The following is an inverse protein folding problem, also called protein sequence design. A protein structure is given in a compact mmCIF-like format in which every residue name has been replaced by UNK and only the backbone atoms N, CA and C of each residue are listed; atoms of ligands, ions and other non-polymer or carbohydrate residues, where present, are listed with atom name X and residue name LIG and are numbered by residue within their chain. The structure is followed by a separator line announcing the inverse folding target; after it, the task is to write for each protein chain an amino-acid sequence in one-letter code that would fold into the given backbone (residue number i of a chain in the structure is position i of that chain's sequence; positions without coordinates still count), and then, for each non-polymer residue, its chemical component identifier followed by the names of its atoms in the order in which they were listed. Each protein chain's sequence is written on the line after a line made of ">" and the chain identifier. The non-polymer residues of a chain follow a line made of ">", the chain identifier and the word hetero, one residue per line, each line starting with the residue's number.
data_IF_888896469168
#
_entry.id   IF_888896469168
#
_cell.length_a   1.000
_cell.length_b   1.000
_cell.length_c   1.000
_cell.angle_alpha   90.00
_cell.angle_beta   90.00
_cell.angle_gamma   90.00
#
_symmetry.space_group_name_H-M   'P 1'
#
loop_
_entity.id
_entity.type
_entity.pdbx_description
1 polymer ?
#
# COMPACT_ATOMS: atom_id res chain seq x y z
N UNK A 1 -5.30 -5.14 19.70
CA UNK A 1 -4.71 -6.11 18.74
C UNK A 1 -3.02 -5.71 18.45
N UNK A 2 -2.41 -6.48 18.26
CA UNK A 2 -0.87 -6.12 17.98
C UNK A 2 -0.24 -5.22 19.00
N UNK A 3 0.63 -5.53 20.38
CA UNK A 3 1.30 -5.22 21.03
C UNK A 3 2.60 -5.56 21.13
N UNK A 4 3.06 -6.57 20.20
CA UNK A 4 4.34 -7.17 20.06
C UNK A 4 5.04 -6.39 18.69
N UNK A 5 4.56 -5.65 17.90
CA UNK A 5 4.98 -4.50 16.91
C UNK A 5 5.53 -3.18 17.88
N UNK A 6 5.57 -3.50 19.21
CA UNK A 6 6.09 -2.05 19.97
C UNK A 6 6.65 -2.77 20.77
N UNK A 7 7.25 -3.68 21.11
CA UNK A 7 8.33 -4.28 21.92
C UNK A 7 9.88 -3.86 21.24
N UNK A 8 10.35 -3.53 22.08
CA UNK A 8 11.92 -2.93 22.05
C UNK A 8 13.21 -4.05 21.10
N UNK A 9 12.68 -5.31 21.17
CA UNK A 9 13.11 -6.44 20.06
C UNK A 9 12.22 -6.19 18.89
N UNK A 10 11.42 -5.76 18.28
CA UNK A 10 10.66 -6.04 17.24
C UNK A 10 11.01 -4.50 16.52
N UNK A 11 10.82 -3.19 17.77
CA UNK A 11 11.50 -1.80 16.99
C UNK A 11 13.17 -1.79 16.30
N UNK A 12 13.85 -2.69 17.27
CA UNK A 12 15.20 -2.89 16.88
C UNK A 12 15.39 -3.91 15.97
N UNK A 13 14.94 -4.96 15.85
CA UNK A 13 15.22 -5.67 14.64
C UNK A 13 14.29 -5.90 13.20
N UNK A 14 13.08 -5.39 12.93
CA UNK A 14 11.89 -5.58 12.67
C UNK A 14 11.47 -4.25 11.53
N UNK A 15 11.19 -3.41 12.93
CA UNK A 15 10.66 -2.46 12.08
C UNK A 15 10.50 -0.93 13.35
N UNK A 16 11.72 0.25 13.26
CA UNK A 16 11.58 0.87 14.21
C UNK A 16 9.89 2.04 14.08
N UNK A 17 9.29 2.00 13.19
CA UNK A 17 7.75 2.71 13.52
C UNK A 17 6.98 1.81 13.93
N UNK A 18 7.06 0.68 14.27
CA UNK A 18 6.20 -0.47 15.37
C UNK A 18 5.15 -0.68 14.31
N UNK A 19 4.78 -0.54 12.82
CA UNK A 19 4.18 -0.53 12.03
C UNK A 19 4.04 -2.25 11.74
N UNK A 20 3.13 -2.55 11.20
CA UNK A 20 3.20 -4.18 9.97
C UNK A 20 2.25 -3.93 8.84
N UNK A 21 2.90 -4.31 7.50
CA UNK A 21 3.68 -5.90 7.89
C UNK A 21 5.45 -5.51 7.63
N UNK A 22 5.72 -6.78 8.03
CA UNK A 22 7.61 -6.72 7.92
C UNK A 22 7.72 -8.40 7.87
N UNK A 23 8.42 -8.37 6.86
CA UNK A 23 8.93 -9.97 6.10
C UNK A 23 10.16 -9.86 6.73
N UNK A 24 10.79 -11.56 7.49
CA UNK A 24 12.02 -11.77 8.09
C UNK A 24 12.62 -12.85 6.78
N UNK A 25 14.18 -12.36 6.90
CA UNK A 25 14.94 -13.53 5.87
C UNK A 25 15.48 -13.88 6.79
N UNK A 26 15.47 -14.93 7.15
CA UNK A 26 15.51 -15.81 8.36
C UNK A 26 17.43 -16.68 8.09
N UNK A 27 17.85 -16.84 6.86
CA UNK A 27 19.09 -17.05 6.33
C UNK A 27 20.18 -15.77 6.33
N UNK A 28 19.40 -14.41 6.23
CA UNK A 28 20.46 -13.13 6.33
C UNK A 28 20.14 -12.77 7.99
N UNK A 29 19.47 -13.18 8.84
CA UNK A 29 19.00 -12.82 9.90
C UNK A 29 18.75 -11.29 10.03
N UNK A 30 17.59 -10.68 9.06
CA UNK A 30 17.27 -9.40 8.81
C UNK A 30 16.25 -9.45 8.58
N UNK A 31 15.49 -8.44 8.78
CA UNK A 31 14.18 -7.94 7.71
C UNK A 31 13.70 -6.85 7.20
N UNK A 32 13.15 -6.82 6.26
CA UNK A 32 12.63 -5.50 5.91
C UNK A 32 11.09 -5.18 5.81
N UNK A 33 10.43 -3.93 5.92
CA UNK A 33 9.19 -2.99 6.27
C UNK A 33 8.83 -2.63 5.04
N UNK A 34 7.79 -1.73 5.11
CA UNK A 34 6.85 -1.46 3.81
C UNK A 34 6.07 -2.70 3.34
N UNK A 35 4.83 -2.42 3.30
CA UNK A 35 4.19 -3.40 2.10
C UNK A 35 4.31 -3.78 0.98
N UNK A 36 4.56 -1.88 0.08
CA UNK A 36 5.26 -2.24 -1.00
C UNK A 36 6.79 -2.42 -1.39
N UNK A 37 7.75 -2.38 -0.43
CA UNK A 37 8.71 -2.89 -0.80
C UNK A 37 9.15 -4.05 -0.59
N UNK A 38 8.01 -4.52 -0.02
CA UNK A 38 7.96 -6.33 1.00
C UNK A 38 7.45 -7.02 -0.61
N UNK A 39 6.53 -6.32 -1.06
CA UNK A 39 5.84 -6.32 -2.70
C UNK A 39 7.02 -6.87 -4.13
N UNK A 40 7.62 -5.93 -3.92
CA UNK A 40 8.72 -5.60 -4.75
C UNK A 40 9.60 -6.97 -4.77
N UNK A 41 10.17 -7.17 -3.48
CA UNK A 41 11.18 -8.06 -2.98
C UNK A 41 10.62 -9.54 -3.55
N UNK A 42 8.98 -9.73 -2.71
CA UNK A 42 8.39 -11.21 -3.51
C UNK A 42 8.51 -11.49 -5.02
N UNK A 43 8.02 -10.41 -5.52
CA UNK A 43 7.63 -10.53 -7.05
C UNK A 43 9.06 -10.77 -7.63
N UNK A 44 10.27 -9.80 -6.91
CA UNK A 44 11.57 -9.98 -7.81
C UNK A 44 12.31 -11.49 -7.66
N UNK A 45 11.95 -12.23 -6.04
CA UNK A 45 12.76 -13.45 -5.94
C UNK A 45 11.86 -14.45 -6.22
N UNK A 46 10.56 -14.54 -6.23
CA UNK A 46 9.59 -15.37 -6.68
C UNK A 46 9.60 -15.72 -8.12
N UNK A 47 9.77 -17.82 -8.59
CA UNK A 47 9.90 -18.09 -9.86
C UNK A 47 9.18 -17.39 -11.12
N UNK A 48 7.38 -17.00 -10.51
CA UNK A 48 6.73 -16.36 -11.52
C UNK A 48 6.35 -14.53 -11.37
N UNK A 49 7.11 -14.11 -10.56
CA UNK A 49 7.29 -12.35 -10.55
C UNK A 49 7.72 -11.60 -11.46
N UNK A 50 8.69 -12.23 -12.17
CA UNK A 50 9.04 -11.20 -13.44
C UNK A 50 7.42 -11.11 -14.30
N UNK A 51 6.51 -11.83 -14.00
CA UNK A 51 5.14 -11.17 -14.64
C UNK A 51 4.49 -10.00 -14.44
N UNK A 52 4.80 -9.66 -13.22
CA UNK A 52 3.90 -8.73 -12.97
C UNK A 52 4.95 -7.62 -12.29
N UNK A 53 5.97 -7.49 -12.34
CA UNK A 53 7.24 -6.84 -12.05
C UNK A 53 8.60 -6.72 -12.73
N UNK A 54 8.51 -6.68 -14.21
CA UNK A 54 9.44 -7.08 -15.07
C UNK A 54 11.10 -6.65 -14.76
N UNK A 55 11.92 -6.81 -15.04
CA UNK A 55 13.00 -6.06 -15.14
C UNK A 55 13.35 -4.97 -15.88
N UNK A 56 12.61 -4.31 -17.15
CA UNK A 56 12.69 -3.31 -17.77
C UNK A 56 12.67 -1.76 -16.58
N UNK A 57 14.11 -1.46 -16.49
CA UNK A 57 13.71 -0.33 -15.75
C UNK A 57 12.91 1.07 -15.44
N UNK A 58 12.41 1.39 -16.84
CA UNK A 58 11.44 1.88 -17.48
C UNK A 58 9.98 1.41 -16.97
N UNK A 59 9.74 0.12 -17.16
CA UNK A 59 8.39 -0.67 -16.79
C UNK A 59 8.10 -0.74 -15.68
N UNK A 60 9.25 -0.89 -14.86
CA UNK A 60 9.63 -0.68 -13.09
C UNK A 60 8.87 0.63 -12.54
N UNK A 61 9.47 1.89 -13.27
CA UNK A 61 9.08 3.58 -12.78
C UNK A 61 7.82 3.76 -12.98
N UNK A 62 7.00 3.17 -14.42
CA UNK A 62 5.70 3.35 -14.21
C UNK A 62 4.80 2.74 -13.25
N UNK A 63 5.02 1.55 -12.75
CA UNK A 63 4.53 0.44 -11.82
C UNK A 63 4.90 1.09 -10.53
N UNK A 64 5.63 1.80 -10.09
CA UNK A 64 6.02 2.34 -8.69
C UNK A 64 5.47 3.49 -8.82
N UNK A 65 5.55 4.30 -9.83
CA UNK A 65 4.44 5.28 -9.58
C UNK A 65 3.40 4.94 -9.30
N UNK A 66 2.46 4.14 -9.78
CA UNK A 66 0.70 3.72 -9.21
C UNK A 66 1.23 3.20 -8.13
N UNK A 67 2.36 2.11 -7.64
CA UNK A 67 2.14 1.42 -6.21
C UNK A 67 2.40 2.86 -4.97
N UNK A 68 2.88 3.61 -5.36
CA UNK A 68 3.49 5.15 -4.53
C UNK A 68 2.33 5.81 -4.55
N UNK A 69 1.42 6.17 -5.66
CA UNK A 69 -0.11 7.40 -5.49
C UNK A 69 -0.81 6.47 -4.89
N UNK A 70 -1.04 5.18 -4.64
CA UNK A 70 -2.39 4.42 -3.88
C UNK A 70 -1.70 4.79 -1.97
N UNK A 71 -0.65 5.15 -1.60
CA UNK A 71 -0.27 6.01 -0.55
C UNK A 71 -1.20 6.69 -0.13
N UNK A 72 -2.14 7.65 -0.96
CA UNK A 72 -2.92 8.50 -0.46
C UNK A 72 -4.04 7.97 -0.34
N UNK A 73 -4.68 6.75 -0.16
CA UNK A 73 -5.66 6.10 0.35
C UNK A 73 -5.02 5.68 2.00
N UNK A 74 -3.97 5.11 2.04
CA UNK A 74 -3.08 4.90 3.51
C UNK A 74 -3.42 5.76 4.27
N UNK A 75 -2.96 7.61 3.73
CA UNK A 75 -3.19 8.55 4.57
C UNK A 75 -4.09 9.12 4.92
N UNK A 76 -5.01 8.55 4.20
CA UNK A 76 -6.40 9.18 4.28
C UNK A 76 -7.26 8.38 5.13
N UNK A 77 -7.12 7.07 5.72
CA UNK A 77 -7.38 6.00 6.20
C UNK A 77 -7.71 6.19 7.80
N UNK A 78 -6.77 7.03 8.63
CA UNK A 78 -7.16 7.34 9.55
C UNK A 78 -7.73 8.47 10.15
N UNK A 79 -7.96 9.51 9.15
CA UNK A 79 -9.35 10.41 8.97
C UNK A 79 -11.11 9.83 8.74
N UNK A 80 -10.77 9.15 8.22
CA UNK A 80 -12.33 8.62 7.72
C UNK A 80 -12.18 7.12 8.11
N UNK A 81 -11.72 5.80 7.25
CA UNK A 81 -11.53 4.53 7.05
C UNK A 81 -11.90 3.76 8.75
N UNK A 82 -10.99 4.15 9.36
CA UNK A 82 -10.42 3.63 10.55
C UNK A 82 -11.61 4.11 11.84
N UNK A 83 -11.98 5.41 12.06
CA UNK A 83 -13.25 5.74 13.02
C UNK A 83 -14.86 4.78 12.79
N UNK A 84 -14.78 4.92 11.39
CA UNK A 84 -16.29 3.78 10.99
C UNK A 84 -15.76 2.48 11.50
N UNK A 85 -14.88 1.84 10.88
CA UNK A 85 -15.12 0.29 11.32
C UNK A 85 -14.26 0.25 12.91
N UNK A 86 -14.46 1.16 13.72
CA UNK A 86 -14.26 1.12 15.06
C UNK A 86 -12.50 0.21 15.10
N UNK A 87 -11.37 0.84 14.54
CA UNK A 87 -10.33 0.54 14.67
C UNK A 87 -9.74 1.45 15.37
N UNK A 88 -10.24 2.82 15.43
CA UNK A 88 -9.69 4.05 15.37
C UNK A 88 -9.38 4.05 16.69
N UNK A 89 -10.30 4.12 17.53
CA UNK A 89 -10.06 4.08 19.13
C UNK A 89 -9.08 3.57 19.61
N UNK A 90 -8.73 2.21 19.72
CA UNK A 90 -7.53 1.59 19.93
C UNK A 90 -6.41 2.38 19.39
N UNK A 91 -6.31 2.90 18.55
CA UNK A 91 -5.51 3.83 17.98
C UNK A 91 -5.20 5.16 18.74
N UNK A 92 -6.37 5.80 19.04
CA UNK A 92 -6.08 6.80 19.80
C UNK A 92 -6.43 8.09 18.91
N UNK A 93 -7.32 7.42 17.72
CA UNK A 93 -8.16 7.72 16.41
C UNK A 93 -9.54 8.45 17.28
N UNK A 94 -10.22 9.53 17.05
CA UNK A 94 -11.59 10.04 16.92
C UNK A 94 -12.22 10.29 15.86
N UNK A 95 -13.44 9.97 16.29
CA UNK A 95 -14.18 10.53 14.69
C UNK A 95 -14.22 12.47 14.65
N UNK A 96 -13.88 12.92 13.08
CA UNK A 96 -14.01 14.12 12.98
C UNK A 96 -14.82 14.33 11.65
N UNK A 97 -15.49 14.96 11.20
CA UNK A 97 -16.45 15.52 10.27
C UNK A 97 -15.96 15.77 9.55
N UNK A 98 -15.27 17.02 9.82
CA UNK A 98 -14.12 17.76 8.81
C UNK A 98 -13.40 17.00 8.12
N UNK A 99 -12.47 16.15 8.70
CA UNK A 99 -11.47 15.59 8.54
C UNK A 99 -12.13 14.18 7.66
N UNK A 100 -13.10 13.84 8.22
CA UNK A 100 -13.83 12.59 7.25
C UNK A 100 -14.31 13.16 5.83
N UNK A 101 -14.72 14.18 5.65
CA UNK A 101 -15.67 15.35 4.81
C UNK A 101 -14.27 15.24 3.52
N UNK A 102 -13.18 15.78 4.12
CA UNK A 102 -11.34 16.22 3.48
C UNK A 102 -10.78 15.51 2.82
N UNK A 103 -11.03 13.86 3.96
CA UNK A 103 -10.16 12.17 3.48
C UNK A 103 -11.46 11.87 1.99
N UNK A 104 -12.45 12.11 2.54
CA UNK A 104 -13.22 11.48 1.59
C UNK A 104 -12.77 12.11 0.18
N UNK A 105 -12.82 13.58 0.12
CA UNK A 105 -12.84 14.56 -1.31
C UNK A 105 -11.80 14.23 -1.58
N UNK A 106 -10.19 13.60 -0.84
CA UNK A 106 -9.11 13.56 -1.63
C UNK A 106 -8.96 11.90 -2.13
N UNK A 107 -9.49 11.58 -1.39
CA UNK A 107 -9.71 9.91 -2.21
C UNK A 107 -10.53 10.18 -3.42
N UNK A 108 -11.63 10.54 -3.48
CA UNK A 108 -12.36 10.73 -4.71
C UNK A 108 -11.81 11.17 -5.80
N UNK A 109 -11.01 12.41 -5.70
CA UNK A 109 -10.27 13.22 -6.74
C UNK A 109 -9.51 12.38 -7.25
N UNK A 110 -9.12 11.91 -6.81
CA UNK A 110 -7.75 10.65 -7.06
C UNK A 110 -8.42 9.56 -8.04
N UNK A 111 -9.65 8.80 -7.00
CA UNK A 111 -10.21 7.66 -8.18
C UNK A 111 -10.54 8.40 -9.29
N UNK A 112 -11.13 9.70 -9.24
CA UNK A 112 -11.60 10.17 -10.65
C UNK A 112 -10.45 9.73 -11.54
N UNK A 113 -9.16 10.33 -10.93
CA UNK A 113 -8.24 10.57 -12.35
C UNK A 113 -7.86 9.12 -12.54
N UNK A 114 -7.65 8.24 -11.79
CA UNK A 114 -7.60 6.89 -12.22
C UNK A 114 -8.64 6.33 -12.90
N UNK A 115 -10.04 6.43 -12.45
CA UNK A 115 -11.05 6.42 -14.03
C UNK A 115 -10.65 6.84 -15.14
N UNK A 116 -10.76 8.45 -15.20
CA UNK A 116 -10.05 9.03 -16.23
C UNK A 116 -8.72 8.16 -17.06
N UNK A 117 -7.85 7.58 -16.53
CA UNK A 117 -7.22 7.01 -17.01
C UNK A 117 -7.03 6.00 -17.74
N UNK A 118 -8.36 5.08 -16.74
CA UNK A 118 -8.14 3.77 -17.62
C UNK A 118 -9.01 4.16 -18.83
N UNK A 119 -10.46 5.09 -18.50
CA UNK A 119 -11.18 4.96 -19.90
C UNK A 119 -10.61 5.90 -21.03
N UNK A 120 -9.66 6.83 -20.67
CA UNK A 120 -8.94 7.26 -21.54
C UNK A 120 -8.29 6.15 -22.48
N UNK A 121 -7.79 5.40 -21.74
CA UNK A 121 -6.93 4.08 -22.82
C UNK A 121 -7.56 3.21 -23.30
N UNK A 122 -9.09 2.85 -22.48
CA UNK A 122 -9.48 1.60 -22.93
C UNK A 122 -8.41 0.33 -21.99
N UNK A 123 -8.26 0.76 -21.03
CA UNK A 123 -7.32 -0.24 -20.18
C UNK A 123 -8.01 -0.75 -19.35
N UNK A 124 -7.77 -2.22 -18.97
CA UNK A 124 -8.30 -3.46 -18.04
C UNK A 124 -6.97 -3.21 -16.47
N UNK A 125 -5.90 -2.48 -17.16
CA UNK A 125 -4.63 -2.78 -15.72
C UNK A 125 -4.15 -1.64 -16.00
N UNK A 126 -3.57 -0.67 -15.03
CA UNK A 126 -2.84 0.51 -15.19
C UNK A 126 -1.02 0.68 -15.97
N UNK A 127 -0.71 -0.38 -15.90
CA UNK A 127 0.70 -0.59 -16.92
C UNK A 127 0.59 -1.16 -17.61
N UNK A 128 0.76 -0.57 -19.17
CA UNK A 128 0.89 -1.69 -20.48
C UNK A 128 -0.62 -2.41 -20.70
N UNK A 129 -1.79 -2.41 -20.05
CA UNK A 129 -3.12 -2.48 -20.04
C UNK A 129 -2.72 -4.41 -19.65
N UNK A 130 -1.81 -4.37 -18.73
CA UNK A 130 -1.08 -5.87 -18.33
C UNK A 130 -1.09 -6.46 -16.72
N UNK A 131 -1.55 -7.09 -15.95
CA UNK A 131 -1.68 -6.98 -14.52
C UNK A 131 0.25 -6.97 -13.67
N UNK A 132 -0.02 -6.06 -12.89
CA UNK A 132 1.22 -5.85 -12.48
C UNK A 132 0.90 -5.55 -10.68
N UNK A 133 2.07 -5.26 -10.24
CA UNK A 133 2.03 -5.26 -8.49
C UNK A 133 1.40 -3.21 -9.03
N UNK A 134 1.54 -2.55 -9.87
CA UNK A 134 0.41 -1.44 -9.56
C UNK A 134 -0.81 -1.61 -9.30
N UNK A 135 -1.51 -2.69 -9.73
CA UNK A 135 -2.88 -3.26 -9.58
C UNK A 135 -3.12 -4.01 -8.81
N UNK A 136 -2.57 -4.89 -8.08
CA UNK A 136 -1.98 -5.75 -6.86
C UNK A 136 -2.12 -4.59 -5.49
N UNK A 137 -1.48 -3.69 -5.90
CA UNK A 137 -1.48 -2.99 -4.86
C UNK A 137 -2.60 -1.92 -4.85
N UNK A 138 -2.86 -1.46 -5.81
CA UNK A 138 -3.95 -0.84 -5.79
C UNK A 138 -4.94 -1.32 -5.20
N UNK A 139 -5.33 -2.41 -5.73
CA UNK A 139 -6.49 -3.34 -5.63
C UNK A 139 -6.81 -3.61 -3.60
N UNK A 140 -5.45 -4.14 -3.54
CA UNK A 140 -5.06 -4.01 -2.14
C UNK A 140 -5.29 -3.24 -1.17
N UNK A 141 -5.29 -2.14 -1.70
CA UNK A 141 -5.18 -0.82 -0.54
C UNK A 141 -7.08 -0.06 -0.68
N UNK A 142 -7.36 -0.64 -1.57
CA UNK A 142 -8.78 -0.24 -1.25
C UNK A 142 -10.16 -1.35 -1.21
N UNK A 143 -8.97 -2.84 -1.17
CA UNK A 143 -10.43 -3.53 -0.28
C UNK A 143 -10.07 -3.60 1.48
N UNK A 144 -11.49 -2.74 1.85
CA UNK A 144 -11.44 -2.80 3.25
C UNK A 144 -13.08 -2.87 3.42
#
# INVERSE_FOLDING_TARGET
>A
MGTTNKSAAYLKEKNPFGKVPCVENVERGSAAFESNAIARYLASTGATGGSIYPNDAWTRARIDGWMDSFNVVDVCGPQWLYPIVGIGAARGIVYDEKKESEAKKIVAGFMAAVEAYLSAHDAVFLVDNALSLADIVGASGLSN
#
